data_IF_634781843955
#
_entry.id   IF_634781843955
#
_cell.length_a   1.000
_cell.length_b   1.000
_cell.length_c   1.000
_cell.angle_alpha   90.00
_cell.angle_beta   90.00
_cell.angle_gamma   90.00
#
_symmetry.space_group_name_H-M   'P 1'
#
loop_
_entity.id
_entity.type
_entity.pdbx_description
1 polymer ?
#
# COMPACT_ATOMS: atom_id res chain seq x y z
N UNK A 1 13.05 16.98 0.67
CA UNK A 1 13.05 15.75 -0.41
C UNK A 1 12.32 16.30 -2.11
N UNK A 2 13.28 16.30 -2.96
CA UNK A 2 12.98 16.61 -4.19
C UNK A 2 11.56 15.49 -4.63
N UNK A 3 10.53 16.29 -5.20
CA UNK A 3 9.28 15.65 -5.53
C UNK A 3 10.05 13.97 -6.16
N UNK A 4 10.55 14.30 -7.45
CA UNK A 4 10.96 13.12 -8.05
C UNK A 4 11.24 11.81 -7.44
N UNK A 5 11.98 12.15 -6.33
CA UNK A 5 12.39 11.26 -5.41
C UNK A 5 11.54 10.63 -4.24
N UNK A 6 11.03 11.34 -3.73
CA UNK A 6 9.61 11.31 -3.25
C UNK A 6 8.57 10.32 -3.73
N UNK A 7 8.69 10.36 -4.97
CA UNK A 7 7.44 9.42 -5.76
C UNK A 7 7.80 8.46 -6.55
N UNK A 8 9.72 8.73 -6.06
CA UNK A 8 10.23 7.32 -6.91
C UNK A 8 10.20 6.18 -5.65
N UNK A 9 10.56 6.64 -4.18
CA UNK A 9 10.05 6.16 -2.92
C UNK A 9 8.99 5.83 -3.09
N UNK A 10 7.67 6.04 -2.69
CA UNK A 10 6.94 6.04 -2.72
C UNK A 10 6.14 4.78 -3.90
N UNK A 11 6.60 4.76 -5.02
CA UNK A 11 6.39 3.75 -6.34
C UNK A 11 7.25 2.78 -5.33
N UNK A 12 8.17 2.38 -5.42
CA UNK A 12 9.32 1.18 -4.71
C UNK A 12 8.38 0.43 -3.83
N UNK A 13 7.88 1.36 -2.60
CA UNK A 13 7.32 0.69 -1.81
C UNK A 13 5.97 -0.10 -2.01
N UNK A 14 5.19 0.61 -3.00
CA UNK A 14 3.76 0.44 -3.22
C UNK A 14 4.05 -0.50 -4.71
N UNK A 15 4.84 -0.63 -5.29
CA UNK A 15 5.29 -2.21 -6.08
C UNK A 15 5.44 -3.44 -5.44
N UNK A 16 6.67 -2.99 -4.69
CA UNK A 16 6.85 -4.18 -3.24
C UNK A 16 6.03 -4.87 -2.70
N UNK A 17 5.31 -4.12 -2.21
CA UNK A 17 3.38 -4.18 -1.43
C UNK A 17 2.79 -5.45 -2.98
N UNK A 18 2.65 -4.52 -3.76
CA UNK A 18 1.69 -5.23 -5.06
C UNK A 18 2.37 -7.10 -5.45
N UNK A 19 3.58 -6.96 -5.26
CA UNK A 19 4.26 -7.82 -5.83
C UNK A 19 4.60 -9.00 -3.97
N UNK A 20 4.41 -8.73 -3.21
CA UNK A 20 4.28 -9.35 -1.79
C UNK A 20 2.25 -9.83 -1.69
N UNK A 21 1.43 -9.34 -2.11
CA UNK A 21 0.16 -9.41 -2.67
C UNK A 21 0.02 -10.62 -3.10
N UNK A 22 0.84 -10.75 -4.18
CA UNK A 22 0.32 -11.58 -5.64
C UNK A 22 1.24 -12.92 -4.67
N UNK A 23 1.87 -12.62 -4.23
CA UNK A 23 2.76 -14.23 -3.52
C UNK A 23 2.12 -14.60 -2.70
N UNK A 24 1.40 -13.61 -1.55
CA UNK A 24 0.30 -14.16 -0.81
C UNK A 24 -0.91 -15.08 -1.12
N UNK A 25 -1.46 -14.57 -2.20
CA UNK A 25 -2.88 -14.75 -2.80
C UNK A 25 -2.51 -16.53 -3.38
N UNK A 26 -0.98 -16.38 -4.02
CA UNK A 26 -1.45 -17.41 -4.77
C UNK A 26 -0.85 -18.53 -3.94
N UNK A 27 -0.55 -18.36 -2.62
CA UNK A 27 -0.10 -19.13 -1.33
C UNK A 27 -1.51 -19.21 -0.73
N UNK A 28 -1.99 -18.63 -0.54
CA UNK A 28 -3.58 -18.58 -0.25
C UNK A 28 -4.46 -19.49 -0.65
N UNK A 29 -4.33 -19.38 -2.02
CA UNK A 29 -5.52 -19.65 -2.96
C UNK A 29 -4.89 -21.60 -3.27
N UNK A 30 -3.31 -21.90 -2.97
CA UNK A 30 -3.01 -23.26 -3.03
C UNK A 30 -3.18 -23.94 -1.74
N UNK A 31 -3.46 -23.93 -0.74
CA UNK A 31 -3.53 -23.76 0.95
C UNK A 31 -5.05 -23.96 0.59
N UNK A 32 -5.46 -22.84 0.58
CA UNK A 32 -7.05 -23.56 0.12
C UNK A 32 -7.82 -24.31 -0.79
N UNK A 33 -7.09 -24.55 -1.82
CA UNK A 33 -7.41 -25.71 -2.50
C UNK A 33 -6.94 -26.65 -1.40
N UNK A 34 -5.59 -27.10 -0.92
CA UNK A 34 -5.24 -28.26 -0.45
C UNK A 34 -6.01 -28.49 1.09
N UNK A 35 -7.24 -27.90 1.47
CA UNK A 35 -7.86 -27.83 2.74
C UNK A 35 -9.06 -27.98 2.64
N UNK A 36 -9.67 -27.39 1.69
CA UNK A 36 -11.24 -27.72 1.30
C UNK A 36 -11.66 -28.33 0.07
N UNK A 37 -10.87 -28.92 -0.98
CA UNK A 37 -10.90 -28.81 -2.72
C UNK A 37 -10.85 -28.43 -3.79
N UNK A 38 -11.04 -28.50 -4.59
CA UNK A 38 -10.68 -27.44 -6.02
C UNK A 38 -11.80 -26.39 -6.05
N UNK A 39 -11.76 -25.17 -6.42
CA UNK A 39 -12.25 -24.10 -6.34
C UNK A 39 -13.84 -24.23 -7.52
N UNK A 40 -14.07 -25.36 -8.51
CA UNK A 40 -14.57 -25.58 -9.24
C UNK A 40 -15.88 -26.66 -8.60
N UNK A 41 -15.70 -27.08 -7.58
CA UNK A 41 -16.37 -28.07 -6.87
C UNK A 41 -17.36 -27.47 -6.30
N UNK A 42 -17.69 -26.34 -6.12
CA UNK A 42 -18.90 -25.69 -5.66
C UNK A 42 -19.35 -24.35 -6.30
N UNK A 43 -18.86 -24.21 -8.01
CA UNK A 43 -19.36 -23.47 -8.76
C UNK A 43 -19.21 -21.75 -9.12
N UNK A 44 -17.86 -21.78 -7.81
CA UNK A 44 -17.45 -20.17 -7.96
C UNK A 44 -16.39 -20.10 -9.35
N UNK A 45 -16.75 -19.61 -10.18
CA UNK A 45 -16.32 -18.84 -11.16
C UNK A 45 -15.24 -17.57 -10.65
N UNK A 46 -13.79 -18.11 -9.94
CA UNK A 46 -12.87 -17.38 -9.59
C UNK A 46 -12.15 -16.50 -10.11
N UNK A 47 -11.94 -16.92 -12.06
CA UNK A 47 -11.25 -16.27 -12.77
C UNK A 47 -11.37 -14.81 -12.49
N UNK A 48 -12.49 -14.35 -13.53
CA UNK A 48 -12.42 -13.22 -14.21
C UNK A 48 -12.86 -11.99 -12.92
N UNK A 49 -13.67 -12.12 -11.41
CA UNK A 49 -14.09 -11.34 -10.77
C UNK A 49 -12.51 -10.91 -10.09
N UNK A 50 -11.64 -11.87 -9.81
CA UNK A 50 -10.48 -11.61 -9.79
C UNK A 50 -9.63 -10.83 -9.79
N UNK A 51 -9.28 -10.53 -11.18
CA UNK A 51 -8.33 -9.87 -12.09
C UNK A 51 -9.24 -8.75 -12.32
N UNK A 52 -10.51 -8.38 -12.03
CA UNK A 52 -10.61 -6.58 -12.21
C UNK A 52 -10.49 -6.17 -10.44
N UNK A 53 -10.66 -6.69 -9.69
CA UNK A 53 -9.87 -6.58 -8.12
C UNK A 53 -8.24 -6.41 -8.22
N UNK A 54 -7.91 -7.19 -8.57
CA UNK A 54 -6.06 -7.09 -9.05
C UNK A 54 -5.52 -5.79 -9.49
N UNK A 55 -6.53 -5.55 -10.57
CA UNK A 55 -6.01 -4.52 -12.00
C UNK A 55 -6.47 -3.06 -10.48
N UNK A 56 -7.93 -3.09 -10.59
CA UNK A 56 -8.20 -1.83 -9.23
C UNK A 56 -6.90 -1.39 -8.28
N UNK A 57 -6.44 -2.60 -7.77
CA UNK A 57 -5.47 -2.65 -6.53
C UNK A 57 -4.25 -1.78 -7.28
N UNK A 58 -3.66 -2.71 -8.45
CA UNK A 58 -2.33 -1.87 -9.07
C UNK A 58 -2.90 -0.74 -9.13
N UNK A 59 -3.62 -0.04 -9.63
CA UNK A 59 -4.06 1.52 -9.96
C UNK A 59 -4.31 2.13 -8.83
N UNK A 60 -5.43 1.56 -7.79
CA UNK A 60 -4.93 2.64 -7.03
C UNK A 60 -3.48 2.62 -5.86
N UNK A 61 -2.54 1.49 -5.92
CA UNK A 61 -1.51 2.17 -5.55
C UNK A 61 -0.12 2.69 -6.39
N UNK A 62 -0.89 2.62 -7.29
CA UNK A 62 0.18 3.82 -8.48
C UNK A 62 -0.28 4.83 -8.18
N UNK A 63 -1.59 5.18 -8.03
CA UNK A 63 -2.22 6.50 -7.85
C UNK A 63 -2.13 6.67 -6.14
N UNK A 64 -1.75 5.85 -5.12
CA UNK A 64 -1.17 6.59 -3.89
C UNK A 64 -0.15 6.76 -3.85
N UNK A 65 0.82 6.32 -4.55
CA UNK A 65 2.27 6.52 -4.52
C UNK A 65 2.46 8.21 -5.21
N UNK A 66 1.76 8.51 -6.16
CA UNK A 66 1.99 9.73 -6.96
C UNK A 66 1.72 10.95 -5.99
N UNK A 67 0.12 10.65 -5.06
CA UNK A 67 -0.64 11.83 -4.63
C UNK A 67 0.23 12.19 -3.37
N UNK A 68 0.41 13.55 -3.40
CA UNK A 68 0.97 14.03 -2.01
C UNK A 68 0.66 13.90 -0.94
N UNK A 69 -0.65 14.00 -0.83
CA UNK A 69 -1.63 14.23 0.50
C UNK A 69 -1.97 12.93 0.99
N UNK A 70 -1.28 12.89 2.28
CA UNK A 70 -2.15 11.42 2.78
C UNK A 70 -3.50 11.19 3.27
N UNK A 71 -4.29 12.52 3.28
CA UNK A 71 -5.82 12.28 3.26
C UNK A 71 -6.28 11.94 1.70
N UNK A 72 -5.54 12.28 0.36
CA UNK A 72 -5.85 12.05 -0.53
C UNK A 72 -5.85 10.09 -0.78
N UNK A 73 -4.84 9.97 -0.09
CA UNK A 73 -4.13 8.65 -0.10
C UNK A 73 -5.19 7.97 0.25
N UNK A 74 -5.56 7.97 2.02
CA UNK A 74 -6.51 7.16 3.31
C UNK A 74 -7.85 7.06 2.25
N UNK A 75 -8.50 8.47 1.79
CA UNK A 75 -9.65 8.11 1.16
C UNK A 75 -9.41 6.81 -0.50
N UNK A 76 -8.43 6.93 -1.27
CA UNK A 76 -8.57 6.32 -2.15
C UNK A 76 -8.82 4.49 -1.77
N UNK A 77 -7.38 4.54 -0.60
CA UNK A 77 -7.78 3.29 0.20
C UNK A 77 -9.12 3.12 0.64
N UNK A 78 -9.73 3.87 1.63
CA UNK A 78 -11.02 3.83 2.19
C UNK A 78 -12.00 3.43 1.20
N UNK A 79 -12.20 3.88 -0.28
CA UNK A 79 -12.91 3.83 -1.48
C UNK A 79 -13.06 2.82 -1.91
N UNK A 80 -11.44 2.03 -2.05
CA UNK A 80 -11.01 0.29 -2.22
C UNK A 80 -11.56 -0.27 -1.58
N UNK A 81 -11.53 -0.37 -0.76
CA UNK A 81 -12.12 -1.13 1.29
C UNK A 81 -13.55 -1.39 0.98
N UNK A 82 -14.07 0.02 0.72
CA UNK A 82 -15.44 -0.25 0.41
C UNK A 82 -16.31 -0.69 -0.60
N UNK A 83 -15.36 -0.96 -2.02
CA UNK A 83 -15.79 -1.07 -3.34
C UNK A 83 -15.55 -2.40 -2.97
N UNK A 84 -14.78 -3.04 -2.80
CA UNK A 84 -14.30 -4.43 -2.11
C UNK A 84 -15.54 -5.16 -1.32
N UNK A 85 -16.02 -4.75 -0.39
CA UNK A 85 -17.20 -4.77 0.80
C UNK A 85 -18.73 -5.08 -0.21
N UNK A 86 -18.62 -3.87 -0.86
CA UNK A 86 -19.87 -3.49 -1.38
C UNK A 86 -20.20 -4.75 -2.33
N UNK A 87 -19.32 -4.85 -3.39
CA UNK A 87 -19.48 -6.03 -4.53
C UNK A 87 -19.25 -7.31 -4.04
N UNK A 88 -18.28 -7.93 -2.91
CA UNK A 88 -17.88 -9.28 -2.75
C UNK A 88 -18.91 -9.72 -1.29
N UNK A 89 -19.51 -8.68 -0.77
CA UNK A 89 -20.07 -9.42 0.60
C UNK A 89 -21.07 -9.86 0.66
N UNK A 90 -22.34 -9.55 -0.49
CA UNK A 90 -23.28 -9.93 -0.74
C UNK A 90 -23.37 -11.54 -1.41
N UNK A 91 -22.13 -11.93 -2.09
CA UNK A 91 -21.94 -12.76 -2.79
C UNK A 91 -20.90 -14.00 -2.00
N UNK A 92 -19.90 -13.28 -1.41
CA UNK A 92 -18.63 -14.30 -1.69
C UNK A 92 -18.16 -13.39 0.04
N UNK A 93 -18.19 -13.20 0.94
CA UNK A 93 -18.36 -12.11 2.00
C UNK A 93 -16.39 -12.95 2.32
N UNK A 94 -16.30 -14.35 2.81
CA UNK A 94 -15.05 -15.07 3.22
C UNK A 94 -13.98 -13.99 1.95
N UNK A 95 -14.35 -14.04 0.70
CA UNK A 95 -13.48 -13.82 -0.08
C UNK A 95 -13.47 -11.74 -0.14
N UNK A 96 -14.46 -11.24 0.42
CA UNK A 96 -14.57 -10.27 0.74
C UNK A 96 -13.31 -9.28 1.81
N UNK A 97 -13.29 -10.64 2.77
CA UNK A 97 -12.48 -10.08 4.26
C UNK A 97 -10.78 -10.16 3.73
N UNK A 98 -10.90 -11.61 2.55
CA UNK A 98 -9.33 -11.86 2.39
C UNK A 98 -8.72 -10.83 1.44
N UNK A 99 -9.52 -10.33 0.92
CA UNK A 99 -9.15 -9.29 -0.11
C UNK A 99 -8.93 -7.40 0.28
N UNK A 100 -10.33 -7.10 1.31
CA UNK A 100 -10.00 -6.03 1.93
C UNK A 100 -9.10 -5.89 3.58
N UNK A 101 -8.46 -7.08 3.81
CA UNK A 101 -7.54 -7.20 4.68
C UNK A 101 -6.38 -7.23 3.93
N UNK A 102 -6.23 -8.46 3.05
CA UNK A 102 -4.79 -8.67 2.66
C UNK A 102 -4.10 -7.39 1.64
N UNK A 103 -5.22 -6.33 0.18
CA UNK A 103 -5.03 -5.26 -0.26
C UNK A 103 -5.19 -4.10 0.29
N UNK A 104 -5.90 -4.34 1.22
CA UNK A 104 -6.31 -2.84 2.01
C UNK A 104 -5.05 -2.77 2.90
N UNK A 105 -4.78 -3.55 3.79
CA UNK A 105 -3.53 -3.94 4.94
C UNK A 105 -2.19 -3.38 3.95
N UNK A 106 -2.05 -4.11 3.06
CA UNK A 106 -0.43 -4.23 2.18
C UNK A 106 -0.56 -2.57 1.52
N UNK A 107 -1.75 -1.98 1.30
CA UNK A 107 -1.31 -0.57 0.82
C UNK A 107 -1.15 0.16 2.06
N UNK A 108 -2.21 0.17 2.92
CA UNK A 108 -1.88 1.24 4.24
C UNK A 108 -0.72 0.69 4.73
N UNK A 109 -0.21 -0.35 4.75
CA UNK A 109 1.37 -0.05 5.31
C UNK A 109 2.43 0.35 4.14
N UNK A 110 1.90 0.67 3.20
CA UNK A 110 3.13 1.33 1.84
C UNK A 110 2.91 2.40 2.28
N UNK A 111 1.47 3.18 2.58
CA UNK A 111 1.39 4.42 3.35
C UNK A 111 1.81 5.14 4.17
N UNK A 112 1.86 3.85 5.23
CA UNK A 112 2.05 4.41 6.55
C UNK A 112 4.26 4.79 6.70
N UNK A 113 4.53 3.51 5.76
CA UNK A 113 5.90 3.37 5.58
C UNK A 113 6.81 4.77 4.98
N UNK A 114 5.97 5.14 4.34
CA UNK A 114 6.44 6.29 2.78
C UNK A 114 6.32 7.52 3.55
N UNK A 115 5.04 7.64 4.88
CA UNK A 115 4.89 8.60 5.72
C UNK A 115 5.80 8.68 7.07
N UNK A 116 5.95 7.60 7.19
CA UNK A 116 6.97 7.64 8.54
C UNK A 116 8.74 8.42 7.64
N UNK A 117 8.38 7.84 6.83
CA UNK A 117 10.17 8.34 6.08
C UNK A 117 10.25 9.60 5.84
N UNK A 118 8.92 9.90 5.35
CA UNK A 118 8.69 11.58 4.76
C UNK A 118 8.45 12.48 6.12
N UNK A 119 8.48 12.01 6.91
CA UNK A 119 8.45 12.82 8.48
C UNK A 119 9.15 12.45 8.90
N UNK A 120 10.25 11.75 9.09
CA UNK A 120 11.90 12.01 9.55
C UNK A 120 12.70 12.33 8.98
N UNK A 121 12.61 12.51 7.28
CA UNK A 121 13.64 13.20 6.20
C UNK A 121 13.31 14.87 6.58
N UNK A 122 11.55 15.52 7.09
CA UNK A 122 11.23 16.00 7.27
C UNK A 122 11.68 16.79 8.73
N UNK A 123 12.18 16.49 10.23
CA UNK A 123 12.48 16.26 11.19
C UNK A 123 14.02 16.89 11.04
N UNK A 124 14.70 15.67 10.17
CA UNK A 124 16.17 16.28 10.10
C UNK A 124 16.88 17.46 9.31
N UNK A 125 15.88 17.57 8.37
CA UNK A 125 15.75 18.97 7.62
C UNK A 125 15.95 20.20 8.73
N UNK A 126 15.24 20.28 9.18
CA UNK A 126 14.46 21.04 10.31
C UNK A 126 15.83 21.56 11.58
N UNK A 127 16.03 19.97 12.00
CA UNK A 127 17.10 20.04 12.94
C UNK A 127 18.00 20.85 12.18
N UNK A 128 18.75 20.46 11.36
CA UNK A 128 19.94 21.08 10.98
C UNK A 128 20.01 22.26 10.66
N UNK A 129 18.85 22.82 10.14
CA UNK A 129 17.95 24.47 10.44
C UNK A 129 18.79 24.76 11.15
N UNK A 130 18.00 24.66 12.50
CA UNK A 130 18.18 25.45 13.57
C UNK A 130 19.38 25.18 14.14
N UNK A 131 20.30 24.33 14.02
CA UNK A 131 21.49 24.10 14.97
C UNK A 131 22.16 25.80 14.38
N UNK A 132 22.31 26.52 15.58
CA UNK A 132 23.39 27.81 15.20
C UNK A 132 24.73 27.04 15.00
N UNK A 133 24.63 28.74 14.28
CA UNK A 133 26.39 28.18 13.49
C UNK A 133 27.39 28.14 14.74
N UNK A 134 27.99 27.00 14.98
CA UNK A 134 29.08 26.62 15.80
C UNK A 134 29.99 28.10 16.20
N UNK A 135 30.57 28.65 17.45
CA UNK A 135 31.32 29.41 17.62
C UNK A 135 32.29 29.56 16.35
N UNK A 136 32.53 30.34 15.16
CA UNK A 136 33.31 30.62 14.34
C UNK A 136 34.75 31.19 15.10
N UNK A 137 35.71 29.84 15.74
CA UNK A 137 36.72 30.11 16.47
C UNK A 137 37.91 31.37 15.82
N UNK A 138 37.22 32.43 16.12
CA UNK A 138 38.16 33.64 16.11
C UNK A 138 39.45 33.05 16.33
N UNK A 139 40.71 32.33 15.55
CA UNK A 139 41.81 32.21 16.05
C UNK A 139 42.49 33.91 16.64
N UNK A 140 42.51 33.93 17.56
CA UNK A 140 43.06 35.48 18.00
C UNK A 140 44.73 35.09 17.72
N UNK A 141 45.02 36.34 17.30
CA UNK A 141 46.43 36.54 17.32
C UNK A 141 47.91 35.80 16.94
#
# INVERSE_FOLDING_TARGET
MNTYVRVAMCLVFHVAGCVAYTFLNDAVVDAYKAFNGGFTARGVGIGIAHYTFIYIFFGVNVLAAVLPSLWAKLGLLALMVTWILFMMVPHNPLRALFYTVAQGGVTLLAILLTQVIELRWQNRLLTRRTLPAGPVQQGVA
#
